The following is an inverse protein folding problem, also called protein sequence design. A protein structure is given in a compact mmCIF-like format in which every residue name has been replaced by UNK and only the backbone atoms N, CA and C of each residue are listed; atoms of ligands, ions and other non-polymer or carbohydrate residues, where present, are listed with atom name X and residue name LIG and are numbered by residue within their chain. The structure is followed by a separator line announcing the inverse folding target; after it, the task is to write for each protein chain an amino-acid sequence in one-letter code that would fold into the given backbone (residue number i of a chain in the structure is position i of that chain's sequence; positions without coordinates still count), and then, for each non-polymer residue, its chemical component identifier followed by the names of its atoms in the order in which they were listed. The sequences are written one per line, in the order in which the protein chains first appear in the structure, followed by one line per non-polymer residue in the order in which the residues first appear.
data_IF_205278029095
#
_entry.id   IF_205278029095
#
_cell.length_a   1.000
_cell.length_b   1.000
_cell.length_c   1.000
_cell.angle_alpha   90.00
_cell.angle_beta   90.00
_cell.angle_gamma   90.00
#
_symmetry.space_group_name_H-M   'P 1'
#
loop_
_entity.id
_entity.type
_entity.pdbx_description
1 polymer ?
#
# COMPACT_ATOMS: atom_id res chain seq x y z
N UNK A 1 23.44 -2.26 3.66
CA UNK A 1 22.25 -2.61 3.14
C UNK A 1 22.15 -4.08 3.52
N UNK A 2 22.90 -5.17 3.53
CA UNK A 2 21.97 -6.53 3.75
C UNK A 2 21.30 -6.19 5.32
N UNK A 3 22.93 -5.88 6.44
CA UNK A 3 22.10 -5.62 7.95
C UNK A 3 21.50 -4.70 8.17
N UNK A 4 20.84 -3.64 7.08
CA UNK A 4 19.88 -2.66 7.73
C UNK A 4 18.38 -3.44 7.12
N UNK A 5 18.43 -4.23 5.98
CA UNK A 5 17.29 -5.50 5.62
C UNK A 5 17.13 -6.76 6.41
N UNK A 6 18.31 -7.06 7.10
CA UNK A 6 18.12 -7.97 8.81
C UNK A 6 17.39 -7.74 9.69
N UNK A 7 18.15 -6.35 10.11
CA UNK A 7 17.39 -5.30 11.42
C UNK A 7 16.38 -5.58 11.33
N UNK A 8 15.74 -4.56 9.80
CA UNK A 8 14.32 -3.98 9.78
C UNK A 8 13.61 -5.44 9.80
N UNK A 9 13.59 -6.28 8.81
CA UNK A 9 12.78 -7.43 8.76
C UNK A 9 12.82 -8.41 10.27
N UNK A 10 13.35 -8.30 11.38
CA UNK A 10 13.76 -8.84 12.67
C UNK A 10 12.72 -7.67 13.23
N UNK A 11 13.03 -6.41 13.50
CA UNK A 11 12.32 -5.63 14.11
C UNK A 11 10.79 -5.74 14.05
N UNK A 12 10.33 -6.40 13.01
CA UNK A 12 8.79 -6.16 12.38
C UNK A 12 8.30 -7.62 13.27
N UNK A 13 9.23 -8.57 13.62
CA UNK A 13 9.11 -9.93 14.03
C UNK A 13 9.03 -9.87 15.17
N UNK A 14 9.53 -8.75 16.12
CA UNK A 14 9.17 -8.66 17.66
C UNK A 14 8.32 -8.80 18.63
N UNK A 15 8.26 -9.87 19.04
CA UNK A 15 6.79 -9.87 19.90
C UNK A 15 6.44 -8.70 21.05
N UNK A 16 5.04 -8.41 21.00
CA UNK A 16 4.67 -7.03 21.66
C UNK A 16 5.16 -5.19 21.18
N UNK A 17 6.15 -5.57 20.57
CA UNK A 17 6.07 -4.34 19.09
C UNK A 17 5.86 -3.99 18.44
N UNK A 18 4.38 -3.54 18.30
CA UNK A 18 4.06 -2.63 17.22
C UNK A 18 3.96 -1.71 16.36
N UNK A 19 3.77 -1.33 15.39
CA UNK A 19 4.04 -0.47 14.40
C UNK A 19 4.45 1.12 15.11
N UNK A 20 3.99 1.34 15.59
CA UNK A 20 4.07 2.49 16.33
C UNK A 20 5.48 2.29 17.15
N UNK A 21 5.34 1.69 18.07
CA UNK A 21 6.54 1.27 18.93
C UNK A 21 8.21 0.90 17.73
N UNK A 22 8.09 0.71 16.54
CA UNK A 22 8.83 -0.06 15.76
C UNK A 22 8.96 1.48 15.08
N UNK A 23 8.47 2.69 14.52
CA UNK A 23 8.74 4.02 14.33
C UNK A 23 9.25 4.46 15.08
N UNK A 24 8.66 4.60 16.58
CA UNK A 24 9.51 5.47 17.69
C UNK A 24 10.82 4.93 18.18
N UNK A 25 11.36 3.73 17.52
CA UNK A 25 12.69 3.29 17.98
C UNK A 25 13.40 3.24 16.58
N UNK A 26 13.27 3.43 15.43
CA UNK A 26 13.54 3.96 14.81
C UNK A 26 13.95 5.13 14.30
N UNK A 27 13.07 6.24 14.19
CA UNK A 27 13.02 7.73 14.28
C UNK A 27 13.19 8.20 15.49
N UNK A 28 13.93 7.97 16.62
CA UNK A 28 14.75 8.54 17.58
C UNK A 28 16.27 7.94 17.55
N UNK A 29 16.82 6.73 16.13
CA UNK A 29 18.18 6.01 16.01
C UNK A 29 18.63 6.51 14.98
N UNK A 30 17.04 6.45 13.85
CA UNK A 30 17.73 6.44 12.31
C UNK A 30 17.49 5.71 11.76
N UNK A 31 17.64 4.17 12.19
CA UNK A 31 17.82 2.83 11.47
C UNK A 31 17.68 2.01 12.20
N UNK A 32 16.91 0.45 12.03
CA UNK A 32 16.74 -0.97 12.59
C UNK A 32 18.38 -1.17 13.11
N UNK A 33 18.92 -1.30 12.16
CA UNK A 33 20.41 -1.43 12.55
C UNK A 33 20.79 -0.87 14.06
N UNK A 34 20.67 0.50 14.35
CA UNK A 34 21.33 1.48 15.18
C UNK A 34 20.02 1.17 16.51
N UNK A 35 19.44 0.80 16.47
CA UNK A 35 18.05 0.06 17.64
C UNK A 35 18.56 -1.26 18.05
N UNK A 36 19.22 -2.11 17.39
CA UNK A 36 19.86 -3.44 17.52
C UNK A 36 21.74 -3.16 18.45
N UNK A 37 22.19 -2.12 17.71
CA UNK A 37 23.48 -1.87 17.97
C UNK A 37 23.55 -1.03 19.92
N UNK A 38 22.73 -0.05 19.80
CA UNK A 38 22.31 0.39 20.80
C UNK A 38 21.60 -0.05 21.69
N UNK A 39 21.23 -1.56 22.03
CA UNK A 39 20.13 -1.97 22.67
C UNK A 39 20.32 -1.69 23.93
N UNK A 40 21.45 -1.43 24.49
CA UNK A 40 21.70 -1.54 25.60
C UNK A 40 21.51 0.29 26.70
N UNK A 41 21.20 0.88 25.51
CA UNK A 41 21.15 2.09 25.88
C UNK A 41 19.83 3.26 25.79
N UNK A 42 18.74 2.08 24.74
CA UNK A 42 17.56 3.00 24.89
C UNK A 42 16.61 2.92 25.50
N UNK A 43 17.08 2.62 27.26
CA UNK A 43 16.32 3.45 28.21
C UNK A 43 16.67 4.82 28.38
N UNK A 44 17.86 4.87 27.93
CA UNK A 44 18.32 6.57 28.03
C UNK A 44 17.96 7.40 26.74
N UNK A 45 18.29 6.56 25.15
CA UNK A 45 18.11 7.18 24.23
C UNK A 45 16.30 7.37 23.52
N UNK A 46 15.56 6.45 24.00
CA UNK A 46 14.17 6.27 23.64
C UNK A 46 13.27 6.60 24.58
N UNK A 47 12.83 7.74 24.73
CA UNK A 47 11.86 8.05 26.26
C UNK A 47 10.88 7.55 26.20
N UNK A 48 10.33 6.07 27.03
CA UNK A 48 9.11 5.96 27.59
C UNK A 48 9.36 4.30 26.75
N UNK A 49 10.37 3.92 26.09
CA UNK A 49 10.57 2.62 26.08
C UNK A 49 10.70 1.64 27.14
N UNK A 50 9.68 -0.06 27.30
CA UNK A 50 9.82 -0.15 28.36
C UNK A 50 10.97 -1.26 28.39
N UNK A 51 11.18 -1.71 29.49
CA UNK A 51 12.32 -2.84 30.44
C UNK A 51 12.07 -4.25 29.36
N UNK A 52 11.00 -4.12 28.96
CA UNK A 52 10.24 -5.34 28.59
C UNK A 52 10.09 -5.34 26.99
N UNK A 53 10.14 -3.92 26.58
CA UNK A 53 10.47 -4.16 25.00
C UNK A 53 11.47 -4.44 24.49
N UNK A 54 12.49 -3.83 25.73
CA UNK A 54 14.28 -3.82 25.52
C UNK A 54 14.15 -5.30 25.50
N UNK A 55 14.02 -6.26 26.66
CA UNK A 55 14.00 -7.09 25.99
C UNK A 55 13.76 -8.14 25.59
N UNK A 56 12.71 -8.06 24.93
CA UNK A 56 11.58 -8.25 23.82
C UNK A 56 12.53 -8.29 22.28
N UNK A 57 13.96 -7.39 21.95
CA UNK A 57 14.58 -7.11 21.54
C UNK A 57 15.60 -8.66 21.23
N UNK A 58 15.81 -8.90 22.33
CA UNK A 58 16.33 -10.58 22.25
C UNK A 58 15.95 -11.57 21.60
N UNK A 59 15.29 -11.69 20.67
CA UNK A 59 14.80 -12.82 20.17
C UNK A 59 15.46 -13.31 18.86
N UNK A 60 15.92 -14.27 19.19
CA UNK A 60 16.82 -15.43 17.85
C UNK A 60 15.67 -15.89 17.20
N UNK A 61 14.17 -16.53 17.26
CA UNK A 61 13.32 -16.83 16.23
C UNK A 61 13.00 -15.55 15.42
N UNK A 62 13.29 -14.46 15.91
CA UNK A 62 13.12 -13.08 14.73
C UNK A 62 14.22 -13.25 13.75
N UNK A 63 15.10 -13.16 14.09
CA UNK A 63 16.52 -13.06 13.35
C UNK A 63 16.45 -14.14 12.32
N UNK A 64 16.33 -15.55 12.60
CA UNK A 64 15.86 -16.77 11.96
C UNK A 64 15.58 -16.51 10.84
N UNK A 65 14.30 -15.67 11.09
CA UNK A 65 12.76 -15.57 10.30
C UNK A 65 13.15 -14.42 8.68
N UNK A 66 14.11 -13.66 9.70
CA UNK A 66 14.65 -12.47 8.43
C UNK A 66 15.17 -13.17 7.82
N UNK A 67 16.41 -13.93 8.30
CA UNK A 67 17.52 -14.63 7.28
C UNK A 67 16.79 -15.42 5.94
N UNK A 68 15.87 -16.17 6.81
CA UNK A 68 14.99 -17.09 5.54
C UNK A 68 14.46 -16.06 4.55
N UNK A 69 13.78 -14.94 5.32
CA UNK A 69 13.18 -14.04 4.33
C UNK A 69 14.14 -13.49 3.54
N UNK A 70 14.80 -12.88 3.87
CA UNK A 70 16.49 -12.38 3.09
C UNK A 70 16.90 -13.66 2.11
N UNK A 71 16.96 -15.07 1.98
CA UNK A 71 17.45 -15.88 1.54
C UNK A 71 16.59 -15.47 0.62
N UNK A 72 14.93 -16.05 0.54
CA UNK A 72 13.89 -16.13 -0.60
C UNK A 72 13.55 -14.39 -1.37
N UNK A 73 13.92 -13.73 -0.55
CA UNK A 73 13.81 -12.43 -1.52
C UNK A 73 15.30 -12.66 -2.33
N UNK A 74 16.27 -12.76 -2.15
CA UNK A 74 17.51 -13.11 -3.44
C UNK A 74 17.00 -14.16 -4.17
N UNK A 75 16.72 -15.39 -3.88
CA UNK A 75 16.20 -16.64 -4.68
C UNK A 75 15.40 -16.09 -5.93
N UNK A 76 13.94 -15.44 -5.19
CA UNK A 76 13.06 -14.87 -6.19
C UNK A 76 13.26 -13.89 -7.09
N UNK A 77 14.12 -12.77 -6.78
CA UNK A 77 14.48 -12.23 -7.35
C UNK A 77 13.58 -10.52 -6.75
N UNK A 78 13.53 -10.96 -5.71
CA UNK A 78 12.38 -10.04 -5.12
C UNK A 78 13.40 -8.42 -4.30
N UNK A 79 12.77 -7.53 -4.78
CA UNK A 79 13.70 -5.91 -3.98
C UNK A 79 12.91 -6.08 -2.51
N UNK A 80 13.73 -6.08 -1.16
CA UNK A 80 13.64 -5.76 0.14
C UNK A 80 14.10 -4.51 -0.18
N UNK A 81 13.31 -3.44 0.23
CA UNK A 81 12.68 -1.76 0.64
C UNK A 81 13.01 -1.62 2.04
N UNK A 82 13.73 -0.67 2.70
CA UNK A 82 13.77 -0.43 4.54
C UNK A 82 12.84 0.98 4.16
N UNK A 83 12.58 1.61 5.02
CA UNK A 83 12.49 3.40 5.29
C UNK A 83 13.31 4.03 4.72
N UNK A 84 14.91 3.62 4.97
CA UNK A 84 15.77 4.56 4.65
C UNK A 84 16.38 4.20 3.00
N UNK A 85 16.10 3.36 2.07
CA UNK A 85 15.89 2.89 0.68
C UNK A 85 15.67 4.00 0.02
N UNK A 86 15.96 4.87 -0.88
CA UNK A 86 15.73 5.53 -1.78
C UNK A 86 14.85 5.01 -2.71
N UNK A 87 14.79 3.84 -3.15
CA UNK A 87 13.62 3.29 -3.97
C UNK A 87 12.58 3.28 -3.09
N UNK A 88 12.22 3.02 -1.56
CA UNK A 88 11.06 3.00 -0.89
C UNK A 88 10.01 4.56 -1.37
N UNK A 89 8.62 3.80 -1.51
CA UNK A 89 7.86 4.94 -2.04
C UNK A 89 7.97 6.42 -0.97
N UNK A 90 8.24 7.20 -1.86
CA UNK A 90 8.51 8.64 -0.89
C UNK A 90 7.46 9.27 -0.06
N UNK A 91 6.25 8.64 -0.50
CA UNK A 91 4.87 9.57 -0.75
C UNK A 91 4.56 8.45 0.56
N UNK A 92 4.83 7.30 0.54
CA UNK A 92 4.45 6.50 1.88
C UNK A 92 5.30 6.32 2.59
N UNK A 93 6.64 6.89 2.50
CA UNK A 93 7.22 7.01 3.89
C UNK A 93 6.77 8.17 4.69
N UNK A 94 5.89 9.39 4.17
CA UNK A 94 5.63 10.13 4.89
C UNK A 94 4.05 10.09 5.90
N UNK A 95 3.91 8.76 5.74
CA UNK A 95 2.65 8.33 6.55
C UNK A 95 3.32 7.73 7.58
N UNK A 96 2.59 8.28 9.03
CA UNK A 96 2.60 7.77 10.26
C UNK A 96 2.36 6.19 10.47
N UNK A 97 2.49 5.73 9.57
CA UNK A 97 2.08 4.21 9.50
C UNK A 97 2.76 3.13 8.74
N UNK A 98 4.17 4.21 7.69
CA UNK A 98 4.65 3.23 7.00
C UNK A 98 5.03 1.71 7.41
N UNK A 99 4.88 0.74 6.13
CA UNK A 99 5.73 -0.49 6.51
C UNK A 99 6.95 -0.15 7.02
N UNK A 100 7.86 -0.60 7.47
CA UNK A 100 9.30 -0.55 8.00
C UNK A 100 9.88 -1.51 6.75
N UNK A 101 9.49 -2.49 6.02
CA UNK A 101 10.02 -3.07 5.07
C UNK A 101 8.94 -3.38 4.11
N UNK A 102 9.10 -3.22 2.74
CA UNK A 102 8.28 -3.74 1.92
C UNK A 102 9.08 -4.65 0.86
N UNK A 103 8.40 -5.60 0.09
CA UNK A 103 9.07 -6.90 -1.03
C UNK A 103 8.22 -6.06 -2.22
N UNK A 104 8.87 -5.94 -3.09
CA UNK A 104 8.83 -5.68 -4.43
C UNK A 104 8.92 -6.91 -5.47
N UNK A 105 8.69 -6.27 -6.30
CA UNK A 105 8.96 -7.53 -7.69
C UNK A 105 7.68 -6.68 -8.79
N UNK A 106 9.24 -6.42 -9.43
CA UNK A 106 8.59 -5.91 -10.99
C UNK A 106 9.78 -4.63 -11.40
N UNK A 107 9.24 -3.63 -12.46
CA UNK A 107 10.07 -2.81 -13.05
C UNK A 107 9.99 -1.86 -13.02
N UNK A 108 8.86 -1.19 -12.63
CA UNK A 108 8.29 0.36 -12.52
C UNK A 108 8.76 1.13 -11.17
N UNK A 109 8.92 2.37 -11.51
CA UNK A 109 9.28 2.95 -10.76
C UNK A 109 8.13 3.69 -9.69
N UNK A 110 8.77 3.14 -8.09
CA UNK A 110 7.75 3.32 -7.46
C UNK A 110 7.55 4.60 -6.77
N UNK A 111 8.58 5.77 -7.15
CA UNK A 111 8.23 6.88 -7.30
C UNK A 111 8.07 7.67 -8.40
N UNK A 112 7.29 7.12 -9.34
CA UNK A 112 6.97 8.34 -10.35
C UNK A 112 5.99 9.59 -10.29
N UNK A 113 6.67 10.56 -11.09
CA UNK A 113 5.84 11.60 -10.55
C UNK A 113 4.21 11.92 -10.50
N UNK A 114 3.50 10.86 -10.98
CA UNK A 114 2.19 10.93 -10.66
C UNK A 114 1.87 9.55 -10.71
N UNK A 115 1.04 9.09 -9.65
CA UNK A 115 0.30 7.97 -8.85
C UNK A 115 -0.77 7.93 -8.48
N UNK A 116 -1.99 7.08 -8.96
CA UNK A 116 -3.15 7.39 -8.57
C UNK A 116 -3.22 5.82 -8.39
N UNK A 117 -4.08 5.61 -7.24
CA UNK A 117 -4.91 4.62 -7.10
C UNK A 117 -6.40 4.42 -7.04
N UNK A 118 -6.72 3.40 -8.23
CA UNK A 118 -8.01 2.97 -8.33
C UNK A 118 -8.92 1.78 -7.47
N UNK A 119 -9.88 1.63 -6.62
CA UNK A 119 -10.34 1.13 -5.46
C UNK A 119 -12.02 1.20 -6.02
N UNK A 120 -12.57 -0.05 -6.04
CA UNK A 120 -14.08 -0.42 -5.70
C UNK A 120 -14.48 -1.82 -5.35
N UNK A 121 -15.61 -1.83 -5.92
CA UNK A 121 -16.40 -3.16 -5.30
C UNK A 121 -15.59 -4.44 -5.61
N UNK A 122 -15.73 -5.23 -5.13
CA UNK A 122 -15.49 -6.97 -5.74
C UNK A 122 -16.08 -7.45 -6.52
N UNK A 123 -17.55 -6.57 -6.79
CA UNK A 123 -18.60 -7.34 -7.95
C UNK A 123 -19.08 -6.13 -8.72
N UNK A 124 -17.74 -5.73 -9.71
CA UNK A 124 -18.11 -4.37 -10.47
C UNK A 124 -18.86 -4.97 -11.14
N UNK A 125 -19.54 -4.20 -11.97
CA UNK A 125 -20.82 -3.86 -12.79
C UNK A 125 -20.34 -3.93 -14.10
N UNK A 126 -21.20 -3.85 -15.22
CA UNK A 126 -20.78 -3.39 -16.50
C UNK A 126 -20.12 -2.04 -17.03
N UNK A 127 -21.03 -1.23 -16.08
CA UNK A 127 -20.55 0.06 -15.48
C UNK A 127 -19.21 0.60 -15.01
N UNK A 128 -18.92 -0.05 -14.43
CA UNK A 128 -18.04 0.31 -13.55
C UNK A 128 -16.68 -0.42 -14.27
N UNK A 129 -16.66 -1.17 -14.86
CA UNK A 129 -15.53 -2.25 -15.53
C UNK A 129 -15.29 -1.25 -17.05
N UNK A 130 -16.66 -0.46 -17.72
CA UNK A 130 -16.35 0.81 -18.83
C UNK A 130 -16.14 1.88 -18.59
N UNK A 131 -15.98 2.36 -16.91
CA UNK A 131 -15.63 3.33 -16.23
C UNK A 131 -13.85 3.26 -16.28
N UNK A 132 -13.97 1.74 -15.74
CA UNK A 132 -12.05 1.30 -15.72
C UNK A 132 -11.39 1.48 -17.09
N UNK A 133 -11.81 1.23 -18.23
CA UNK A 133 -11.54 0.95 -19.69
C UNK A 133 -11.49 2.59 -20.16
N UNK A 134 -12.02 3.62 -20.19
CA UNK A 134 -12.33 4.71 -20.45
C UNK A 134 -11.95 5.58 -19.72
N UNK A 135 -11.89 5.50 -18.53
CA UNK A 135 -10.71 6.43 -17.52
C UNK A 135 -9.37 6.04 -17.79
N UNK A 136 -8.58 4.75 -17.99
CA UNK A 136 -7.40 4.40 -18.20
C UNK A 136 -6.87 4.77 -19.57
N UNK A 137 -7.99 4.91 -20.65
CA UNK A 137 -7.49 4.66 -22.34
C UNK A 137 -7.20 6.75 -22.14
N UNK A 138 -7.89 7.26 -22.02
CA UNK A 138 -8.06 9.01 -21.51
C UNK A 138 -6.94 9.12 -21.06
N UNK A 139 -6.79 8.70 -19.70
CA UNK A 139 -5.72 9.05 -18.58
C UNK A 139 -4.38 8.63 -19.86
N UNK A 140 -4.06 7.53 -20.09
CA UNK A 140 -2.93 7.44 -20.86
C UNK A 140 -2.71 8.10 -22.01
N UNK A 141 -3.50 8.50 -22.41
CA UNK A 141 -3.74 9.99 -23.44
C UNK A 141 -3.03 11.19 -22.84
N UNK A 142 -3.99 11.62 -21.62
CA UNK A 142 -2.53 12.98 -21.26
C UNK A 142 -1.83 12.69 -20.52
N UNK A 143 -1.58 11.41 -19.50
CA UNK A 143 -0.23 11.09 -18.74
C UNK A 143 0.05 9.93 -18.78
N UNK A 144 0.94 9.92 -20.21
CA UNK A 144 1.31 8.06 -20.18
C UNK A 144 2.40 7.61 -19.47
N UNK A 145 3.31 8.70 -18.34
CA UNK A 145 3.66 7.82 -17.45
C UNK A 145 3.22 7.72 -16.08
N UNK A 146 1.79 8.28 -16.12
CA UNK A 146 1.27 7.66 -14.39
C UNK A 146 1.06 6.26 -14.18
N UNK A 147 1.64 6.11 -12.71
CA UNK A 147 1.53 4.90 -12.14
C UNK A 147 0.31 4.31 -11.50
N UNK A 148 -0.57 3.22 -12.10
CA UNK A 148 -1.56 3.31 -11.61
C UNK A 148 -1.65 2.10 -10.25
N UNK A 149 -2.35 2.44 -9.17
CA UNK A 149 -2.31 1.44 -7.97
C UNK A 149 -3.25 0.87 -7.77
N UNK A 150 -3.55 -0.65 -7.45
CA UNK A 150 -4.34 -1.13 -6.72
C UNK A 150 -4.27 -2.50 -5.90
N UNK A 151 -5.78 -2.96 -5.57
CA UNK A 151 -4.83 -3.87 -4.82
C UNK A 151 -5.14 -5.48 -5.30
N UNK A 152 -5.16 -5.92 -6.37
CA UNK A 152 -5.48 -7.00 -7.29
C UNK A 152 -6.41 -8.04 -7.02
N UNK A 153 -7.54 -7.21 -6.01
CA UNK A 153 -8.81 -8.24 -5.74
C UNK A 153 -9.77 -8.12 -6.99
N UNK A 154 -10.53 -8.90 -6.67
CA UNK A 154 -11.89 -8.68 -7.54
C UNK A 154 -12.52 -7.67 -7.60
N UNK A 155 -13.28 -7.54 -8.89
CA UNK A 155 -14.09 -6.34 -9.43
C UNK A 155 -13.51 -5.53 -9.82
N UNK A 156 -13.61 -4.01 -9.23
CA UNK A 156 -12.97 -2.89 -10.11
C UNK A 156 -11.42 -3.02 -10.19
N UNK A 157 -10.25 -3.86 -8.90
CA UNK A 157 -9.68 -3.32 -8.98
C UNK A 157 -8.34 -4.16 -10.10
N UNK A 158 -9.03 -5.69 -10.40
CA UNK A 158 -8.45 -6.66 -11.61
C UNK A 158 -8.84 -5.63 -13.22
N UNK A 159 -10.18 -5.11 -13.04
CA UNK A 159 -9.87 -4.05 -14.15
C UNK A 159 -9.72 -2.93 -14.25
N UNK A 160 -9.19 -2.47 -13.38
CA UNK A 160 -8.61 -1.50 -13.13
C UNK A 160 -6.62 -1.55 -13.92
N UNK A 161 -6.19 -2.88 -13.15
CA UNK A 161 -4.88 -3.25 -13.75
C UNK A 161 -4.84 -4.12 -15.22
N UNK A 162 -6.10 -4.45 -15.90
CA UNK A 162 -6.24 -5.09 -16.96
C UNK A 162 -6.34 -3.81 -18.10
N UNK A 163 -6.65 -2.62 -18.10
CA UNK A 163 -7.43 -1.15 -18.65
C UNK A 163 -5.99 -0.66 -18.63
N UNK A 164 -5.04 -0.66 -17.08
CA UNK A 164 -4.01 -0.11 -17.27
C UNK A 164 -2.75 -0.72 -18.35
N UNK A 165 -2.95 -2.20 -18.23
CA UNK A 165 -1.38 -3.03 -18.66
C UNK A 165 -2.09 -2.90 -21.09
N UNK A 166 -3.37 -2.90 -20.95
CA UNK A 166 -3.71 -2.87 -22.41
C UNK A 166 -3.75 -1.19 -23.13
N UNK A 167 -3.36 -0.61 -21.84
CA UNK A 167 -3.65 0.82 -22.46
C UNK A 167 -1.38 1.14 -21.96
N UNK A 168 -1.06 0.33 -22.00
CA UNK A 168 0.80 0.69 -21.54
C UNK A 168 0.80 1.13 -20.25
N UNK A 169 0.31 1.84 -19.68
CA UNK A 169 0.19 1.97 -18.11
C UNK A 169 0.89 1.30 -17.30
N UNK A 170 1.92 1.30 -16.32
CA UNK A 170 2.59 0.90 -15.41
C UNK A 170 1.31 0.11 -14.21
N UNK A 171 1.91 -0.20 -13.81
CA UNK A 171 0.76 -0.96 -12.64
C UNK A 171 1.08 -1.60 -11.54
N UNK A 172 0.77 -1.42 -10.04
CA UNK A 172 1.71 -2.11 -8.81
C UNK A 172 0.43 -2.79 -8.24
N UNK A 173 0.51 -4.00 -8.53
CA UNK A 173 -0.69 -4.49 -7.51
C UNK A 173 -0.45 -4.99 -5.71
N UNK A 174 -0.82 -4.24 -4.86
CA UNK A 174 -0.35 -4.10 -3.41
C UNK A 174 -0.99 -5.42 -3.12
N UNK A 175 -0.18 -6.25 -2.34
CA UNK A 175 -0.87 -7.71 -2.29
C UNK A 175 -1.27 -7.88 -0.62
N UNK A 176 -2.06 -8.37 -0.38
CA UNK A 176 -2.44 -8.96 1.49
C UNK A 176 -1.83 -10.05 1.92
N UNK A 177 -0.74 -10.54 1.18
CA UNK A 177 0.06 -11.81 1.44
C UNK A 177 1.29 -11.80 0.65
N UNK A 178 1.98 -12.87 1.44
CA UNK A 178 3.42 -12.65 0.69
C UNK A 178 3.46 -12.94 -0.68
N UNK A 179 4.77 -12.67 -1.36
CA UNK A 179 4.90 -13.09 -2.58
C UNK A 179 5.06 -14.47 -3.22
N UNK A 180 5.64 -15.40 -2.47
CA UNK A 180 5.19 -16.53 -2.51
C UNK A 180 4.05 -17.20 -3.61
N UNK A 181 3.18 -16.24 -3.44
CA UNK A 181 1.67 -16.86 -3.82
C UNK A 181 1.24 -15.41 -4.56
N UNK A 182 0.18 -15.77 -5.73
CA UNK A 182 -0.61 -15.21 -6.23
C UNK A 182 -2.31 -15.21 -5.55
N UNK A 183 -3.31 -14.75 -5.02
CA UNK A 183 -4.51 -14.27 -4.73
C UNK A 183 -5.16 -13.29 -5.40
N UNK A 184 -6.31 -13.23 -5.56
CA UNK A 184 -6.94 -14.85 -5.80
C UNK A 184 -6.39 -15.26 -7.07
N UNK A 185 -6.29 -16.73 -6.87
CA UNK A 185 -5.35 -17.50 -8.27
C UNK A 185 -5.65 -17.17 -9.74
N UNK A 186 -7.24 -16.94 -9.95
CA UNK A 186 -8.00 -16.70 -11.02
C UNK A 186 -7.23 -15.19 -11.51
N UNK A 187 -6.53 -14.36 -10.82
CA UNK A 187 -5.73 -13.03 -11.28
C UNK A 187 -4.24 -13.26 -11.64
N UNK A 188 -3.41 -14.65 -11.51
CA UNK A 188 -2.45 -15.11 -11.94
C UNK A 188 -1.67 -14.71 -12.99
N UNK A 189 -2.82 -14.79 -14.05
CA UNK A 189 -2.11 -14.39 -15.47
C UNK A 189 -1.91 -12.72 -15.76
N UNK A 190 -2.80 -11.92 -14.88
CA UNK A 190 -2.43 -10.53 -14.98
C UNK A 190 -1.58 -10.49 -14.22
N UNK A 191 -1.36 -10.87 -12.93
CA UNK A 191 0.05 -10.48 -11.84
C UNK A 191 1.20 -10.96 -12.73
N UNK A 192 1.57 -11.65 -13.64
CA UNK A 192 2.72 -11.79 -14.53
C UNK A 192 2.96 -11.18 -15.50
N UNK A 193 1.61 -10.33 -15.86
CA UNK A 193 2.07 -9.45 -16.96
C UNK A 193 2.56 -8.35 -16.45
N UNK A 194 2.01 -8.02 -15.09
CA UNK A 194 2.27 -6.73 -14.17
C UNK A 194 3.54 -6.60 -14.06
N UNK A 195 4.40 -8.08 -14.12
CA UNK A 195 5.98 -7.93 -13.83
C UNK A 195 6.49 -7.28 -14.56
N UNK A 196 6.29 -7.18 -16.14
CA UNK A 196 6.82 -6.42 -17.28
C UNK A 196 6.12 -5.23 -17.31
N UNK A 197 5.53 -4.46 -16.70
CA UNK A 197 4.37 -3.67 -16.78
C UNK A 197 4.29 -3.25 -15.66
N UNK A 198 4.96 -3.04 -14.77
CA UNK A 198 4.57 -2.24 -13.24
C UNK A 198 5.34 -3.32 -12.33
N UNK A 199 4.41 -4.03 -11.48
CA UNK A 199 5.17 -4.99 -10.29
C UNK A 199 4.18 -5.75 -9.43
N UNK A 200 4.26 -5.92 -8.58
CA UNK A 200 3.82 -6.67 -7.26
C UNK A 200 4.48 -6.04 -5.96
N UNK A 201 3.84 -5.71 -4.80
CA UNK A 201 4.25 -4.54 -3.98
C UNK A 201 3.64 -5.66 -2.82
N UNK A 202 4.26 -5.76 -1.26
CA UNK A 202 3.91 -6.31 0.00
C UNK A 202 4.31 -5.72 1.14
N UNK A 203 3.83 -5.31 2.38
CA UNK A 203 4.64 -5.85 3.28
C UNK A 203 4.69 -6.97 4.25
N UNK A 204 4.06 -7.74 3.44
CA UNK A 204 4.10 -9.43 4.17
C UNK A 204 5.25 -10.11 3.74
N UNK A 205 5.28 -11.20 4.52
CA UNK A 205 6.90 -12.17 4.35
C UNK A 205 5.95 -12.86 3.62
N UNK A 206 6.99 -13.67 3.04
CA UNK A 206 6.60 -15.17 2.41
C UNK A 206 5.68 -16.04 3.33
N UNK A 207 4.98 -16.67 3.01
CA UNK A 207 4.27 -17.94 4.09
C UNK A 207 2.97 -17.32 4.70
N UNK A 208 2.61 -15.79 4.20
CA UNK A 208 1.46 -15.31 5.38
C UNK A 208 0.31 -15.61 4.26
N UNK A 209 -0.47 -15.80 4.85
CA UNK A 209 -1.90 -15.95 3.97
C UNK A 209 -2.64 -14.77 4.11
N UNK A 210 -3.88 -14.57 3.38
CA UNK A 210 -4.33 -14.05 2.25
C UNK A 210 -5.62 -13.63 3.54
N UNK A 211 -5.40 -13.16 4.56
CA UNK A 211 -6.15 -13.09 5.95
C UNK A 211 -7.43 -11.90 5.37
N UNK A 212 -8.31 -11.78 5.99
CA UNK A 212 -9.34 -10.51 6.10
C UNK A 212 -8.85 -9.42 6.65
N UNK A 213 -7.90 -9.49 7.48
CA UNK A 213 -7.15 -8.42 8.73
C UNK A 213 -6.25 -7.72 7.32
N UNK A 214 -5.70 -8.65 6.84
CA UNK A 214 -4.39 -8.00 6.12
C UNK A 214 -4.88 -7.54 4.70
N UNK A 215 -6.33 -7.94 4.34
CA UNK A 215 -6.86 -6.45 3.15
C UNK A 215 -7.13 -5.58 3.70
N UNK A 216 -7.29 -5.34 5.00
CA UNK A 216 -8.05 -4.09 5.52
C UNK A 216 -6.89 -3.34 5.55
N UNK A 217 -5.57 -4.12 6.75
CA UNK A 217 -4.23 -3.44 6.89
C UNK A 217 -3.32 -3.06 5.38
N UNK A 218 -3.49 -3.78 4.44
CA UNK A 218 -2.81 -3.52 3.13
C UNK A 218 -3.35 -2.14 2.30
N UNK A 219 -4.53 -1.71 2.88
CA UNK A 219 -5.15 -0.66 1.79
C UNK A 219 -4.32 0.87 2.10
N UNK A 220 -3.86 0.86 3.67
CA UNK A 220 -2.68 1.90 3.77
C UNK A 220 -2.28 2.26 2.69
N UNK A 221 -1.39 1.12 2.43
CA UNK A 221 -0.48 1.09 1.51
C UNK A 221 -0.69 1.68 0.06
N UNK A 222 -1.91 1.03 -0.39
CA UNK A 222 -2.52 1.30 -1.60
C UNK A 222 -2.72 3.01 -1.57
N UNK A 223 -3.04 3.43 -0.45
CA UNK A 223 -3.82 5.17 -0.17
C UNK A 223 -2.42 5.97 -0.17
N UNK A 224 -1.46 5.10 0.53
CA UNK A 224 -0.39 5.73 1.27
C UNK A 224 0.87 6.27 -0.11
N UNK A 225 0.91 5.00 -0.93
CA UNK A 225 1.70 5.30 -1.72
C UNK A 225 1.20 6.46 -3.03
N UNK A 226 -0.03 7.01 -3.14
CA UNK A 226 -0.88 7.47 -4.35
C UNK A 226 -0.93 8.96 -4.30
N UNK A 227 -0.84 9.81 -4.85
CA UNK A 227 -0.92 11.05 -5.08
C UNK A 227 -3.08 11.23 -4.86
N UNK A 228 -3.81 10.14 -5.79
CA UNK A 228 -4.95 10.68 -5.65
C UNK A 228 -5.28 9.12 -5.72
N UNK A 229 -6.92 8.53 -4.82
CA UNK A 229 -7.59 7.82 -4.65
C UNK A 229 -8.87 7.87 -5.54
N UNK A 230 -8.87 7.21 -6.85
CA UNK A 230 -10.31 7.12 -7.80
C UNK A 230 -10.94 6.04 -7.03
N UNK A 231 -12.41 6.00 -6.50
CA UNK A 231 -13.36 4.91 -6.33
C UNK A 231 -14.52 5.01 -7.28
N UNK A 232 -14.63 3.98 -7.92
CA UNK A 232 -15.08 3.49 -9.26
C UNK A 232 -16.55 3.54 -8.56
N UNK A 233 -16.64 2.34 -8.46
CA UNK A 233 -17.90 1.62 -7.41
C UNK A 233 -18.00 1.62 -5.91
N UNK A 234 -18.74 1.34 -5.51
CA UNK A 234 -18.41 1.76 -3.93
C UNK A 234 -19.94 0.88 -3.10
N UNK A 235 -20.42 -0.02 -2.74
CA UNK A 235 -21.94 0.31 -1.63
C UNK A 235 -21.57 0.89 -0.30
N UNK A 236 -22.36 1.19 0.62
CA UNK A 236 -23.02 2.51 1.00
C UNK A 236 -21.43 1.92 2.70
N UNK A 237 -21.23 0.72 2.56
CA UNK A 237 -20.37 0.15 3.52
C UNK A 237 -19.37 -0.58 3.03
N UNK A 238 -18.59 -0.37 1.44
CA UNK A 238 -17.77 -0.93 0.77
C UNK A 238 -16.37 -0.76 1.29
N UNK A 239 -15.21 -1.73 0.80
CA UNK A 239 -14.52 -1.68 1.63
C UNK A 239 -13.46 -0.48 1.01
N UNK A 240 -13.94 0.09 -0.49
CA UNK A 240 -12.98 0.99 -0.88
C UNK A 240 -12.97 2.22 -0.57
N UNK A 241 -14.41 2.29 0.67
CA UNK A 241 -14.91 3.88 1.50
C UNK A 241 -13.82 3.87 2.75
N UNK A 242 -13.02 2.89 3.15
CA UNK A 242 -11.98 2.64 3.98
C UNK A 242 -11.04 3.27 3.55
N UNK A 243 -10.04 2.46 2.26
CA UNK A 243 -9.33 3.26 1.46
C UNK A 243 -9.53 4.60 1.12
N UNK A 244 -10.67 5.14 0.78
CA UNK A 244 -10.56 6.60 0.69
C UNK A 244 -10.86 7.07 2.09
N UNK A 245 -11.32 6.80 3.33
CA UNK A 245 -11.31 7.58 4.50
C UNK A 245 -9.53 7.33 5.12
N UNK A 246 -9.03 6.85 4.56
CA UNK A 246 -7.31 6.56 4.77
C UNK A 246 -6.49 7.51 3.86
N UNK A 247 -6.95 7.43 2.92
CA UNK A 247 -6.64 8.66 1.98
C UNK A 247 -6.64 9.54 2.62
N UNK A 248 -7.63 10.52 3.25
CA UNK A 248 -8.28 11.69 3.37
C UNK A 248 -7.35 11.48 4.82
N UNK A 249 -7.13 10.90 5.37
CA UNK A 249 -6.32 10.72 6.65
C UNK A 249 -4.84 11.02 6.54
N UNK A 250 -4.27 10.87 5.41
CA UNK A 250 -3.15 11.07 4.80
C UNK A 250 -3.22 12.47 3.94
N UNK A 251 -3.96 13.05 3.96
CA UNK A 251 -4.51 14.55 3.43
C UNK A 251 -4.06 13.78 1.66
N UNK A 252 -4.35 13.13 1.25
CA UNK A 252 -4.45 12.83 -0.36
C UNK A 252 -5.84 12.93 -0.83
N UNK A 253 -6.16 13.39 -2.37
CA UNK A 253 -6.98 13.62 -2.87
C UNK A 253 -7.87 12.22 -3.15
N UNK A 254 -9.78 12.77 -3.04
CA UNK A 254 -10.00 11.31 -3.47
C UNK A 254 -11.07 11.56 -4.22
N UNK A 255 -11.32 11.08 -5.42
CA UNK A 255 -12.16 11.43 -6.10
C UNK A 255 -13.12 10.14 -5.98
N UNK A 256 -14.80 10.37 -6.91
CA UNK A 256 -15.59 8.77 -6.80
C UNK A 256 -16.48 9.36 -8.58
N UNK A 257 -16.45 8.27 -9.04
CA UNK A 257 -17.58 8.15 -10.45
C UNK A 257 -18.56 8.14 -9.28
N UNK A 258 -19.71 9.31 -9.83
CA UNK A 258 -21.33 9.32 -9.95
C UNK A 258 -22.02 8.25 -10.27
N UNK A 259 -23.11 7.46 -9.74
CA UNK A 259 -23.56 6.37 -10.41
C UNK A 259 -25.21 6.71 -10.01
N UNK A 260 -26.03 5.73 -10.26
CA UNK A 260 -27.77 6.22 -10.10
C UNK A 260 -27.80 6.36 -8.61
N UNK A 261 -28.92 7.34 -8.38
CA UNK A 261 -29.26 6.65 -7.04
C UNK A 261 -29.53 5.27 -6.22
N UNK A 262 -30.74 5.05 -7.18
CA UNK A 262 -31.66 3.35 -6.65
C UNK A 262 -29.93 2.24 -6.93
N UNK A 263 -28.93 2.35 -7.30
CA UNK A 263 -27.81 1.31 -7.56
C UNK A 263 -27.13 1.38 -6.30
N UNK A 264 -27.07 0.22 -5.88
CA UNK A 264 -26.55 -0.38 -4.12
C UNK A 264 -24.67 -0.02 -4.24
N UNK A 265 -23.77 -0.08 -6.02
CA UNK A 265 -22.99 -0.25 -6.15
C UNK A 265 -22.26 1.10 -6.45
N UNK A 266 -23.30 2.43 -6.28
CA UNK A 266 -23.51 3.72 -6.35
C UNK A 266 -23.09 4.70 -5.51
N UNK A 267 -24.11 4.01 -4.03
CA UNK A 267 -24.38 4.68 -3.14
C UNK A 267 -23.29 5.07 -2.33
N UNK A 268 -21.78 4.43 -2.14
CA UNK A 268 -20.91 4.74 -1.23
C UNK A 268 -20.21 5.79 -2.33
N UNK A 269 -20.07 5.81 -3.66
CA UNK A 269 -19.65 7.08 -4.49
C UNK A 269 -20.08 7.98 -4.31
N UNK A 270 -21.71 8.15 -4.38
CA UNK A 270 -22.38 9.18 -4.25
C UNK A 270 -22.05 10.15 -3.03
N UNK A 271 -22.21 9.44 -1.89
CA UNK A 271 -21.98 9.93 -0.41
C UNK A 271 -20.53 10.05 -0.37
N UNK A 272 -19.53 9.78 -0.99
CA UNK A 272 -18.41 10.27 -1.33
C UNK A 272 -18.35 11.83 -2.14
N UNK A 273 -19.01 11.68 -2.72
CA UNK A 273 -19.20 13.14 -3.76
C UNK A 273 -19.94 14.07 -2.65
N UNK A 274 -20.58 13.76 -2.27
CA UNK A 274 -21.84 14.85 -1.26
C UNK A 274 -20.47 14.89 0.22
N UNK A 275 -19.79 14.11 0.65
CA UNK A 275 -19.20 14.24 1.66
C UNK A 275 -17.69 14.78 1.97
N UNK A 276 -16.94 14.64 0.25
CA UNK A 276 -15.53 15.25 0.36
C UNK A 276 -15.29 16.56 -1.14
N UNK A 277 -16.15 16.09 -1.97
CA UNK A 277 -16.30 16.78 -2.79
C UNK A 277 -16.72 18.92 -2.35
N UNK A 278 -17.17 18.91 -1.92
CA UNK A 278 -17.13 20.42 -1.14
C UNK A 278 -16.71 20.72 -0.37
N UNK A 279 -15.16 20.25 -0.01
CA UNK A 279 -14.01 20.97 0.48
C UNK A 279 -12.80 21.37 -0.31
N UNK A 280 -13.17 20.81 -1.68
CA UNK A 280 -11.72 21.52 -2.71
C UNK A 280 -11.68 22.76 -3.14
N UNK A 281 -12.38 23.68 -3.16
CA UNK A 281 -12.82 25.07 -3.19
C UNK A 281 -13.37 25.61 -1.57
N UNK A 282 -12.17 26.84 -1.36
CA UNK A 282 -12.99 27.64 -0.11
C UNK A 282 -14.58 27.93 -0.79
N UNK A 283 -15.21 28.00 0.37
CA UNK A 283 -16.85 28.57 -0.18
C UNK A 283 -16.41 29.83 -0.11
N UNK A 284 -17.44 30.13 -0.69
CA UNK A 284 -16.87 32.47 -1.24
C UNK A 284 -17.43 33.14 0.25
N UNK A 285 -17.95 32.25 1.25
CA UNK A 285 -18.40 32.37 2.84
C UNK A 285 -16.81 32.14 3.64
N UNK A 286 -15.84 31.40 3.63
CA UNK A 286 -14.46 31.19 4.40
C UNK A 286 -13.70 32.21 4.13
N UNK A 287 -13.87 33.58 3.38
CA UNK A 287 -12.99 34.14 2.58
C UNK A 287 -13.07 35.79 3.29
N UNK A 288 -14.51 35.79 4.67
CA UNK A 288 -14.24 37.26 5.31
C UNK A 288 -13.85 36.90 6.62
#
# INVERSE_FOLDING_TARGET
MKDEQLYSIALTRIPGLGLIGIHKLVDALGSATAVFRNRKDLCELVPGISPKQIKALDCPEAFRRAEEELLFTETNRIRCLTLTDEDYPSRLRECDDAPLVLYYRGNADLNALKIINIVGTRHATAYGQDICIRFLEELAAMLPEVLVVSGLAYGIDIHAHRAALANHLNTIGVLAHGLDRIYPSAHRKTAIEMLEQGGLLTEFMSGTNPDRQNFVRRNRIVAGMSDATIVVESADKGGALITAGVAGSYHRDCFAFPGRINDEFSAGCNQLIKSCLLYTSPSPRDTR
#
